data_IF_254947744300
#
_entry.id   IF_254947744300
#
_cell.length_a   1.000
_cell.length_b   1.000
_cell.length_c   1.000
_cell.angle_alpha   90.00
_cell.angle_beta   90.00
_cell.angle_gamma   90.00
#
_symmetry.space_group_name_H-M   'P 1'
#
loop_
_entity.id
_entity.type
_entity.pdbx_description
1 polymer ?
#
# COMPACT_ATOMS: atom_id res chain seq x y z
N UNK A 1 -21.98 24.63 14.17
CA UNK A 1 -22.57 23.29 13.60
C UNK A 1 -21.11 22.43 12.73
N UNK A 2 -20.87 23.05 11.28
CA UNK A 2 -19.83 21.90 10.64
C UNK A 2 -18.58 21.71 11.22
N UNK A 3 -18.08 22.37 12.60
CA UNK A 3 -16.85 21.29 13.27
C UNK A 3 -17.06 20.05 13.73
N UNK A 4 -18.18 19.47 13.79
CA UNK A 4 -18.83 18.28 14.73
C UNK A 4 -18.55 16.74 13.80
N UNK A 5 -18.93 17.10 12.71
CA UNK A 5 -19.17 16.30 11.21
C UNK A 5 -17.59 15.53 10.68
N UNK A 6 -16.60 16.42 11.15
CA UNK A 6 -15.21 16.23 10.87
C UNK A 6 -14.62 14.86 11.10
N UNK A 7 -14.80 14.43 12.13
CA UNK A 7 -14.28 13.38 12.71
C UNK A 7 -15.26 12.18 12.64
N UNK A 8 -16.13 12.40 12.25
CA UNK A 8 -16.78 10.53 11.92
C UNK A 8 -16.46 9.91 10.56
N UNK A 9 -15.87 10.72 9.44
CA UNK A 9 -15.22 10.12 8.26
C UNK A 9 -13.59 9.55 8.15
N UNK A 10 -13.36 8.67 8.10
CA UNK A 10 -11.95 8.39 7.65
C UNK A 10 -11.10 9.55 6.71
N UNK A 11 -10.18 9.92 7.08
CA UNK A 11 -9.36 11.02 6.11
C UNK A 11 -9.56 10.80 4.63
N UNK A 12 -9.21 9.14 4.26
CA UNK A 12 -9.14 8.53 2.87
C UNK A 12 -10.54 8.97 2.18
N UNK A 13 -11.43 8.57 3.15
CA UNK A 13 -12.69 8.44 2.47
C UNK A 13 -13.20 10.19 2.68
N UNK A 14 -12.50 10.95 3.36
CA UNK A 14 -12.74 12.76 2.93
C UNK A 14 -12.37 13.11 2.30
N UNK A 15 -11.30 12.84 1.48
CA UNK A 15 -10.50 13.18 0.54
C UNK A 15 -11.03 12.58 -0.80
N UNK A 16 -11.40 11.63 -0.82
CA UNK A 16 -11.48 10.96 -1.85
C UNK A 16 -13.28 11.24 -2.31
N UNK A 17 -13.84 11.55 -1.23
CA UNK A 17 -15.15 11.77 -1.62
C UNK A 17 -14.76 13.25 -2.11
N UNK A 18 -14.23 14.43 -1.40
CA UNK A 18 -14.02 15.59 -1.87
C UNK A 18 -13.74 15.94 -3.46
N UNK A 19 -13.03 15.07 -3.72
CA UNK A 19 -11.97 15.27 -5.00
C UNK A 19 -13.26 14.26 -5.65
N UNK A 20 -13.98 13.27 -5.70
CA UNK A 20 -14.92 13.15 -6.56
C UNK A 20 -15.93 14.53 -6.61
N UNK A 21 -16.75 15.13 -4.98
CA UNK A 21 -17.65 15.99 -5.83
C UNK A 21 -17.52 17.02 -6.83
N UNK A 22 -16.09 18.15 -6.14
CA UNK A 22 -15.80 19.36 -6.44
C UNK A 22 -14.99 18.96 -7.67
N UNK A 23 -14.41 17.69 -8.16
CA UNK A 23 -13.18 17.75 -8.63
C UNK A 23 -13.84 16.98 -10.10
N UNK A 24 -14.25 15.73 -9.75
CA UNK A 24 -14.49 14.93 -11.07
C UNK A 24 -15.65 14.75 -11.65
N UNK A 25 -16.50 14.75 -10.68
CA UNK A 25 -17.94 15.18 -11.27
C UNK A 25 -18.46 16.13 -12.26
N UNK A 26 -18.16 17.43 -11.00
CA UNK A 26 -18.25 18.52 -12.46
C UNK A 26 -17.73 18.57 -13.82
N UNK A 27 -16.30 18.22 -13.99
CA UNK A 27 -15.26 17.66 -14.69
C UNK A 27 -15.99 16.98 -15.93
N UNK A 28 -16.64 15.73 -15.50
CA UNK A 28 -17.49 15.10 -16.22
C UNK A 28 -18.93 15.58 -16.62
N UNK A 29 -19.23 16.11 -15.65
CA UNK A 29 -20.66 16.46 -16.34
C UNK A 29 -20.45 18.09 -17.20
N UNK A 30 -19.70 18.68 -17.46
CA UNK A 30 -19.40 19.78 -18.52
C UNK A 30 -18.69 18.85 -20.04
N UNK A 31 -17.61 17.90 -19.52
CA UNK A 31 -17.32 17.21 -20.78
C UNK A 31 -18.41 16.36 -21.07
N UNK A 32 -19.29 16.09 -20.57
CA UNK A 32 -20.52 15.04 -20.82
C UNK A 32 -21.80 15.79 -21.55
N UNK A 33 -21.66 17.13 -21.42
CA UNK A 33 -22.51 18.12 -21.97
C UNK A 33 -22.23 18.42 -23.40
N UNK A 34 -20.80 19.20 -23.22
CA UNK A 34 -20.16 19.33 -24.44
C UNK A 34 -19.93 17.93 -25.38
N UNK A 35 -19.80 16.85 -25.12
CA UNK A 35 -19.86 15.82 -25.66
C UNK A 35 -20.93 15.50 -26.91
N UNK A 36 -21.86 15.25 -25.66
CA UNK A 36 -23.56 16.08 -26.37
C UNK A 36 -23.73 16.95 -27.24
N UNK A 37 -23.74 17.60 -27.07
CA UNK A 37 -24.06 19.17 -27.66
C UNK A 37 -23.43 18.77 -29.10
N UNK A 38 -21.89 18.70 -29.00
CA UNK A 38 -21.49 18.58 -30.61
C UNK A 38 -21.48 17.04 -31.68
N UNK A 39 -22.21 16.27 -30.71
CA UNK A 39 -22.69 15.17 -31.23
C UNK A 39 -23.85 15.11 -31.81
N UNK A 40 -25.06 16.18 -31.09
CA UNK A 40 -26.60 16.29 -31.90
C UNK A 40 -26.06 17.50 -32.87
N UNK A 41 -25.23 18.48 -32.67
CA UNK A 41 -24.91 19.30 -33.92
C UNK A 41 -24.34 18.68 -35.48
N UNK A 42 -23.49 17.91 -34.76
CA UNK A 42 -22.59 17.31 -36.43
C UNK A 42 -23.48 15.77 -36.93
N UNK A 43 -24.05 15.06 -36.09
CA UNK A 43 -24.79 13.63 -36.53
C UNK A 43 -25.03 13.78 -37.75
N UNK A 44 -24.31 12.73 -38.71
CA UNK A 44 -24.20 11.68 -38.09
C UNK A 44 -22.18 11.59 -38.24
N UNK A 45 -21.47 12.22 -38.49
CA UNK A 45 -20.69 12.45 -38.59
C UNK A 45 -19.95 13.48 -37.94
N UNK A 46 -19.77 13.19 -36.12
CA UNK A 46 -18.77 14.32 -35.29
C UNK A 46 -17.50 14.52 -35.34
N UNK A 47 -16.91 15.61 -35.99
CA UNK A 47 -15.66 15.81 -36.21
C UNK A 47 -15.04 16.53 -35.09
N UNK A 48 -13.68 16.14 -34.97
CA UNK A 48 -12.98 16.95 -33.94
C UNK A 48 -13.33 16.94 -32.52
N UNK A 49 -13.51 15.48 -32.26
CA UNK A 49 -13.57 15.13 -30.70
C UNK A 49 -12.87 15.84 -29.88
N UNK A 50 -11.22 15.91 -30.31
CA UNK A 50 -10.19 15.76 -29.70
C UNK A 50 -9.90 17.23 -28.79
N UNK A 51 -11.19 18.57 -29.79
CA UNK A 51 -10.93 19.68 -28.82
C UNK A 51 -11.41 19.76 -27.98
N UNK A 52 -12.65 19.39 -27.58
CA UNK A 52 -13.73 18.92 -26.43
C UNK A 52 -12.91 18.03 -25.38
N UNK A 53 -11.80 17.71 -25.85
CA UNK A 53 -11.06 16.78 -24.49
C UNK A 53 -10.11 17.29 -24.13
N UNK A 54 -9.31 18.15 -25.22
CA UNK A 54 -8.09 19.51 -24.77
C UNK A 54 -8.15 20.54 -24.15
N UNK A 55 -9.70 20.75 -23.58
CA UNK A 55 -10.08 21.59 -22.66
C UNK A 55 -10.80 21.32 -21.37
N UNK A 56 -10.51 20.02 -21.43
CA UNK A 56 -10.85 18.99 -20.04
C UNK A 56 -10.24 18.05 -19.80
N UNK A 57 -8.51 18.53 -20.12
CA UNK A 57 -7.63 17.32 -19.85
C UNK A 57 -7.37 17.54 -18.35
N UNK A 58 -7.52 18.53 -17.80
CA UNK A 58 -6.83 18.86 -16.18
C UNK A 58 -7.46 17.90 -15.28
N UNK A 59 -9.27 16.92 -15.90
CA UNK A 59 -9.82 15.96 -15.18
C UNK A 59 -9.01 15.03 -15.01
N UNK A 60 -8.25 14.27 -16.08
CA UNK A 60 -6.90 13.46 -16.02
C UNK A 60 -6.16 13.62 -14.92
N UNK A 61 -6.10 14.78 -14.35
CA UNK A 61 -4.53 15.36 -13.57
C UNK A 61 -5.42 14.75 -12.24
N UNK A 62 -6.44 14.98 -11.67
CA UNK A 62 -7.32 15.43 -10.45
C UNK A 62 -7.71 13.49 -10.21
N UNK A 63 -7.37 12.74 -11.22
CA UNK A 63 -7.72 11.45 -10.91
C UNK A 63 -5.84 11.05 -10.05
N UNK A 64 -5.20 11.23 -10.33
CA UNK A 64 -3.70 11.43 -9.63
C UNK A 64 -4.38 10.93 -8.19
N UNK A 65 -4.58 12.03 -7.40
CA UNK A 65 -4.92 12.36 -5.89
C UNK A 65 -5.81 11.81 -5.61
N UNK A 66 -6.68 10.96 -6.50
CA UNK A 66 -7.95 10.15 -6.01
C UNK A 66 -7.56 8.25 -6.14
N UNK A 67 -6.17 7.97 -7.10
CA UNK A 67 -5.88 7.49 -7.23
C UNK A 67 -4.21 6.58 -5.81
N UNK A 68 -3.88 7.83 -5.63
CA UNK A 68 -3.37 7.65 -3.90
C UNK A 68 -4.01 7.27 -3.05
N UNK A 69 -5.39 7.95 -2.92
CA UNK A 69 -5.97 8.01 -1.76
C UNK A 69 -7.07 6.42 -1.49
N UNK A 70 -7.27 6.26 -3.07
CA UNK A 70 -8.54 5.22 -3.04
C UNK A 70 -8.25 3.93 -2.20
N UNK A 71 -7.09 3.32 -2.34
CA UNK A 71 -6.39 2.22 -1.71
C UNK A 71 -6.66 2.28 -0.06
N UNK A 72 -6.49 3.51 0.14
CA UNK A 72 -6.92 3.38 1.61
C UNK A 72 -8.88 3.35 1.71
N UNK A 73 -8.60 4.10 1.18
CA UNK A 73 -10.28 4.31 1.53
C UNK A 73 -11.38 3.04 1.15
N UNK A 74 -10.63 2.29 0.16
CA UNK A 74 -11.52 0.92 0.10
C UNK A 74 -11.04 -0.02 1.46
N UNK A 75 -9.73 -0.04 1.84
CA UNK A 75 -9.33 -1.05 3.16
C UNK A 75 -10.51 -0.17 4.28
N UNK A 76 -10.94 1.34 4.43
CA UNK A 76 -11.48 2.31 5.69
C UNK A 76 -12.95 1.22 5.76
N UNK A 77 -13.39 1.03 4.10
CA UNK A 77 -14.67 0.63 4.44
C UNK A 77 -14.95 -0.90 4.52
N UNK A 78 -13.82 -1.68 4.02
CA UNK A 78 -14.15 -3.44 4.28
C UNK A 78 -14.12 -3.00 5.89
N UNK A 79 -12.65 -2.46 6.23
CA UNK A 79 -12.72 -2.67 7.67
C UNK A 79 -13.90 -2.29 8.46
N UNK A 80 -14.66 -1.03 8.22
CA UNK A 80 -15.99 -0.59 8.81
C UNK A 80 -17.20 -1.18 8.86
N UNK A 81 -17.42 -2.05 7.45
CA UNK A 81 -17.92 -3.18 7.56
C UNK A 81 -17.93 -4.18 8.04
N UNK A 82 -16.56 -5.09 8.04
CA UNK A 82 -16.22 -6.15 8.96
C UNK A 82 -16.39 -5.78 10.66
N UNK A 83 -16.70 -4.48 11.32
CA UNK A 83 -16.80 -4.05 12.47
C UNK A 83 -18.03 -3.76 12.67
N UNK A 84 -18.71 -3.61 11.24
CA UNK A 84 -20.43 -3.73 11.89
C UNK A 84 -21.26 -5.28 12.07
N UNK A 85 -20.65 -5.76 11.45
CA UNK A 85 -20.68 -7.81 11.90
C UNK A 85 -22.09 -8.04 11.63
N UNK A 86 -22.40 -8.96 11.26
CA UNK A 86 -23.63 -10.10 11.02
C UNK A 86 -25.23 -9.38 12.02
N UNK A 87 -24.85 -8.77 13.26
CA UNK A 87 -25.79 -9.08 14.44
C UNK A 87 -25.96 -7.29 14.61
N UNK A 88 -25.64 -6.49 13.78
CA UNK A 88 -26.28 -5.02 13.21
C UNK A 88 -27.64 -4.97 12.66
N UNK A 89 -28.12 -5.50 12.15
CA UNK A 89 -29.63 -5.72 11.22
C UNK A 89 -30.72 -6.25 12.03
N UNK A 90 -30.64 -6.14 13.83
CA UNK A 90 -31.71 -6.27 14.89
C UNK A 90 -31.69 -5.49 15.51
N UNK A 91 -31.57 -3.66 14.83
CA UNK A 91 -31.85 -2.90 15.41
C UNK A 91 -33.37 -2.80 15.59
N UNK A 92 -33.90 -3.03 16.85
CA UNK A 92 -35.08 -2.58 17.26
C UNK A 92 -35.64 -1.24 17.39
N UNK A 93 -36.33 -0.60 16.90
CA UNK A 93 -36.76 0.74 17.34
C UNK A 93 -36.32 1.47 18.27
N UNK A 94 -35.18 1.23 19.28
CA UNK A 94 -35.09 2.07 20.27
C UNK A 94 -33.51 2.55 20.13
N UNK A 95 -32.88 2.71 18.89
CA UNK A 95 -31.30 2.91 18.76
C UNK A 95 -31.79 4.55 18.10
N UNK A 96 -32.92 4.80 17.52
CA UNK A 96 -33.46 6.60 17.58
C UNK A 96 -33.18 7.84 18.12
N UNK A 97 -32.93 6.73 19.32
CA UNK A 97 -32.58 7.70 20.54
C UNK A 97 -30.93 8.21 21.05
N UNK A 98 -30.22 7.08 20.64
CA UNK A 98 -29.21 7.27 20.83
C UNK A 98 -28.09 7.94 19.90
N UNK A 99 -28.32 8.27 18.65
CA UNK A 99 -28.17 9.35 17.81
C UNK A 99 -28.52 11.24 18.37
N UNK A 100 -29.14 11.57 19.39
CA UNK A 100 -29.21 12.53 20.18
C UNK A 100 -28.30 12.59 21.30
N UNK A 101 -27.63 11.37 21.93
CA UNK A 101 -27.15 11.64 23.31
C UNK A 101 -25.73 11.46 22.93
N UNK A 102 -25.01 11.48 22.33
CA UNK A 102 -23.74 10.57 22.32
C UNK A 102 -22.64 12.36 21.56
N UNK A 103 -22.19 13.00 22.81
CA UNK A 103 -21.35 13.89 22.23
C UNK A 103 -19.96 13.22 22.10
N UNK A 104 -19.19 13.34 20.74
CA UNK A 104 -18.44 13.08 20.57
C UNK A 104 -17.05 13.45 20.75
N UNK A 105 -16.79 12.81 21.77
CA UNK A 105 -15.32 12.98 22.69
C UNK A 105 -14.45 11.79 22.63
N UNK A 106 -14.55 10.73 21.75
CA UNK A 106 -13.99 9.79 21.56
C UNK A 106 -13.80 9.34 19.55
N UNK A 107 -12.37 9.02 19.28
CA UNK A 107 -12.50 8.50 18.43
C UNK A 107 -13.21 7.49 18.14
N UNK A 108 -12.81 6.48 18.84
CA UNK A 108 -13.75 5.01 19.19
C UNK A 108 -15.72 4.94 18.93
N UNK A 109 -15.77 5.75 19.43
CA UNK A 109 -17.65 5.91 19.23
C UNK A 109 -17.53 6.69 17.73
N UNK A 110 -16.82 7.92 17.64
CA UNK A 110 -17.00 8.18 15.73
C UNK A 110 -17.38 6.91 14.85
N UNK A 111 -15.92 5.85 14.92
CA UNK A 111 -15.64 4.92 14.04
C UNK A 111 -16.78 4.20 14.32
N UNK A 112 -17.30 3.64 15.49
CA UNK A 112 -18.17 3.03 15.48
C UNK A 112 -20.05 3.32 14.74
N UNK A 113 -20.06 4.36 15.17
CA UNK A 113 -21.41 4.77 14.19
C UNK A 113 -20.93 4.97 12.96
N UNK A 114 -20.06 5.47 12.32
CA UNK A 114 -19.84 5.29 10.89
C UNK A 114 -19.87 4.14 10.31
N UNK A 115 -18.97 2.84 10.97
CA UNK A 115 -19.32 1.58 10.53
C UNK A 115 -21.14 1.20 10.62
N UNK A 116 -21.85 1.80 11.98
CA UNK A 116 -23.32 1.11 11.46
C UNK A 116 -23.93 2.15 10.59
N UNK A 117 -23.53 3.08 10.14
CA UNK A 117 -24.40 4.29 9.10
C UNK A 117 -24.09 3.72 8.16
N UNK A 118 -22.63 3.49 7.77
CA UNK A 118 -22.09 2.29 6.16
C UNK A 118 -23.12 1.02 5.97
N UNK A 119 -23.15 0.48 7.30
CA UNK A 119 -24.06 -1.05 6.60
C UNK A 119 -25.34 -0.40 6.41
N UNK A 120 -25.76 0.27 7.46
CA UNK A 120 -27.74 0.64 6.79
C UNK A 120 -27.59 1.15 5.41
N UNK A 121 -26.46 1.85 4.77
CA UNK A 121 -26.48 2.61 3.55
C UNK A 121 -26.06 1.27 2.62
N UNK A 122 -25.46 0.64 2.73
CA UNK A 122 -25.17 -0.73 2.15
C UNK A 122 -26.39 -1.34 1.62
N UNK A 123 -27.09 -1.92 3.01
CA UNK A 123 -28.22 -3.01 3.08
C UNK A 123 -29.58 -2.04 2.30
N UNK A 124 -29.39 -0.95 2.14
CA UNK A 124 -30.24 -0.11 1.62
C UNK A 124 -30.04 0.26 -0.50
N UNK A 125 -28.56 0.06 -0.22
CA UNK A 125 -28.55 0.15 -2.20
C UNK A 125 -28.63 -1.35 -2.05
N UNK A 126 -28.57 -2.17 -1.47
CA UNK A 126 -29.00 -3.69 -1.61
C UNK A 126 -30.11 -3.73 -2.10
N UNK A 127 -30.99 -3.05 -1.87
CA UNK A 127 -32.56 -3.36 -1.57
C UNK A 127 -33.45 -2.52 -3.11
N UNK A 128 -32.25 -1.05 -3.18
CA UNK A 128 -32.77 -0.55 -4.36
C UNK A 128 -31.33 -1.48 -5.33
N UNK A 129 -30.85 -2.59 -5.09
CA UNK A 129 -30.60 -3.42 -6.46
C UNK A 129 -28.97 -2.26 -6.89
N UNK A 130 -28.64 -1.20 -5.88
CA UNK A 130 -27.66 -0.38 -6.45
C UNK A 130 -26.05 -1.91 -5.96
N UNK A 131 -24.97 -0.81 -6.36
CA UNK A 131 -23.99 -1.40 -6.03
C UNK A 131 -23.66 -0.90 -4.64
N UNK A 132 -22.71 -1.73 -4.13
CA UNK A 132 -21.89 -1.32 -2.57
C UNK A 132 -21.16 -0.11 -2.31
N UNK A 133 -20.49 0.48 -1.84
CA UNK A 133 -19.49 1.85 -1.65
C UNK A 133 -18.22 1.50 -2.42
N UNK A 134 -18.04 0.29 -1.95
CA UNK A 134 -16.55 0.15 -2.22
C UNK A 134 -16.28 -0.04 -4.02
N UNK A 135 -17.56 -0.97 -4.25
CA UNK A 135 -17.58 -0.79 -5.89
C UNK A 135 -17.45 0.42 -6.73
N UNK A 136 -18.54 1.11 -6.22
CA UNK A 136 -18.75 2.25 -6.76
C UNK A 136 -17.68 3.47 -6.76
N UNK A 137 -16.79 3.39 -5.75
CA UNK A 137 -15.72 3.89 -5.52
C UNK A 137 -14.39 3.06 -6.39
N UNK A 138 -14.76 2.08 -7.09
CA UNK A 138 -13.83 1.42 -8.13
C UNK A 138 -13.85 1.93 -9.23
N UNK A 139 -15.16 2.56 -9.68
CA UNK A 139 -15.82 2.87 -11.41
C UNK A 139 -14.98 4.04 -11.21
N UNK A 140 -14.75 5.09 -10.93
CA UNK A 140 -13.86 6.35 -11.30
C UNK A 140 -12.30 5.69 -12.01
N UNK A 141 -11.64 4.91 -10.87
CA UNK A 141 -10.34 4.03 -11.45
C UNK A 141 -10.72 3.33 -12.69
N UNK A 142 -11.87 2.48 -12.69
CA UNK A 142 -12.18 1.61 -14.12
C UNK A 142 -12.59 2.61 -15.28
N UNK A 143 -12.68 4.19 -15.36
CA UNK A 143 -13.01 4.70 -16.48
C UNK A 143 -11.77 5.21 -16.65
N UNK A 144 -10.59 5.33 -15.42
CA UNK A 144 -9.25 6.49 -15.81
C UNK A 144 -8.64 5.20 -16.75
N UNK A 145 -8.65 3.61 -16.83
CA UNK A 145 -8.16 2.90 -17.60
C UNK A 145 -8.80 2.80 -18.94
N UNK A 146 -9.63 3.39 -19.10
CA UNK A 146 -11.13 3.14 -20.25
C UNK A 146 -10.23 4.35 -21.30
N UNK A 147 -9.57 5.57 -20.94
CA UNK A 147 -9.11 6.35 -21.62
C UNK A 147 -8.45 6.65 -23.08
N UNK A 148 -6.79 5.30 -22.17
CA UNK A 148 -5.85 5.26 -23.32
C UNK A 148 -6.96 4.34 -24.38
N UNK A 149 -7.85 3.39 -24.06
CA UNK A 149 -8.20 2.51 -25.00
C UNK A 149 -9.46 3.26 -26.08
N UNK A 150 -10.04 4.01 -25.45
CA UNK A 150 -10.89 5.01 -26.12
C UNK A 150 -9.87 5.81 -26.58
N UNK A 151 -9.24 6.44 -26.90
CA UNK A 151 -8.79 7.10 -28.01
C UNK A 151 -7.41 6.33 -29.03
N UNK A 152 -7.17 5.17 -28.73
CA UNK A 152 -6.76 4.45 -29.26
C UNK A 152 -7.79 3.95 -30.58
N UNK A 153 -8.82 3.68 -29.93
CA UNK A 153 -9.99 2.72 -30.93
C UNK A 153 -10.68 4.31 -31.80
N UNK A 154 -10.82 5.67 -31.35
CA UNK A 154 -11.12 6.94 -32.20
C UNK A 154 -9.88 6.84 -33.23
N UNK A 155 -8.45 7.05 -32.73
CA UNK A 155 -7.35 7.19 -33.64
C UNK A 155 -7.70 5.72 -34.66
N UNK A 156 -7.70 4.15 -34.76
CA UNK A 156 -7.67 3.46 -35.38
C UNK A 156 -8.74 3.93 -36.22
N UNK A 157 -10.16 4.29 -35.78
CA UNK A 157 -11.26 4.71 -37.05
C UNK A 157 -11.45 6.32 -37.95
N UNK A 158 -9.96 7.34 -37.32
CA UNK A 158 -9.71 8.34 -37.94
C UNK A 158 -8.99 7.85 -39.21
N UNK A 159 -9.10 9.18 -40.38
CA UNK A 159 -8.30 8.80 -41.69
C UNK A 159 -7.18 9.65 -41.53
N UNK A 160 -5.85 8.66 -41.88
CA UNK A 160 -4.49 9.10 -41.64
C UNK A 160 -4.40 10.77 -42.95
N UNK A 161 -5.22 10.62 -43.61
CA UNK A 161 -5.30 12.29 -44.47
C UNK A 161 -5.49 13.25 -44.24
N UNK A 162 -6.54 13.05 -43.01
CA UNK A 162 -6.97 14.38 -42.42
C UNK A 162 -6.58 14.93 -41.07
N UNK A 163 -6.58 16.07 -40.69
CA UNK A 163 -6.19 16.93 -39.61
C UNK A 163 -6.64 16.13 -38.27
N UNK A 164 -8.05 15.91 -38.43
CA UNK A 164 -8.57 15.39 -37.02
C UNK A 164 -7.77 14.14 -36.96
N UNK A 165 -6.65 13.07 -37.46
CA UNK A 165 -5.64 12.07 -37.29
C UNK A 165 -4.63 12.78 -36.62
N UNK A 166 -4.11 14.32 -36.99
CA UNK A 166 -3.28 14.31 -35.94
C UNK A 166 -3.61 14.57 -34.34
N UNK A 167 -4.68 15.24 -34.52
CA UNK A 167 -4.97 15.74 -33.64
C UNK A 167 -5.70 14.43 -32.17
N UNK A 168 -6.34 13.43 -32.94
CA UNK A 168 -6.62 12.25 -32.53
C UNK A 168 -5.00 11.88 -31.67
N UNK A 169 -4.11 11.42 -32.95
CA UNK A 169 -2.89 11.09 -32.57
C UNK A 169 -1.91 11.66 -30.90
N UNK A 170 -1.84 12.87 -31.05
CA UNK A 170 -1.52 14.30 -30.21
C UNK A 170 -2.25 13.99 -28.97
N UNK A 171 -3.46 13.52 -28.89
CA UNK A 171 -4.34 13.18 -27.36
C UNK A 171 -4.59 12.08 -27.09
N UNK A 172 -3.93 10.65 -28.07
CA UNK A 172 -3.93 9.50 -27.54
C UNK A 172 -2.60 9.51 -26.85
N UNK A 173 -1.81 10.16 -27.58
CA UNK A 173 -0.53 9.94 -26.77
C UNK A 173 -0.19 10.90 -25.53
N UNK A 174 -1.06 12.41 -25.15
CA UNK A 174 -1.03 12.99 -24.06
C UNK A 174 -1.74 12.17 -23.20
N UNK A 175 -2.93 11.69 -23.45
CA UNK A 175 -3.69 10.02 -22.68
C UNK A 175 -2.73 9.34 -21.44
N UNK A 176 -1.93 8.57 -22.75
CA UNK A 176 -1.29 7.49 -22.66
C UNK A 176 -0.34 7.95 -21.59
N UNK A 177 0.15 9.54 -21.79
CA UNK A 177 1.89 9.90 -20.61
C UNK A 177 1.29 10.24 -19.57
N UNK A 178 -0.57 10.83 -19.66
CA UNK A 178 -1.07 11.26 -18.51
C UNK A 178 -1.02 9.97 -17.63
N UNK A 179 -1.64 8.90 -18.02
CA UNK A 179 -2.03 7.62 -17.37
C UNK A 179 -0.91 6.90 -16.59
N UNK A 180 0.35 6.86 -17.30
CA UNK A 180 0.97 6.16 -16.96
C UNK A 180 1.90 7.07 -15.86
N UNK A 181 2.21 8.39 -16.25
CA UNK A 181 2.97 9.62 -15.16
C UNK A 181 1.89 9.01 -13.59
N UNK A 182 0.78 8.87 -13.67
CA UNK A 182 0.04 8.51 -12.19
C UNK A 182 0.24 7.36 -12.02
N UNK A 183 0.46 6.42 -12.51
CA UNK A 183 0.78 5.02 -12.54
C UNK A 183 1.76 5.05 -11.58
N UNK A 184 3.17 5.66 -12.36
CA UNK A 184 4.59 5.75 -11.85
C UNK A 184 4.52 6.43 -10.65
N UNK A 185 3.67 7.64 -10.34
CA UNK A 185 3.53 8.48 -9.11
C UNK A 185 3.10 7.16 -8.00
N UNK A 186 2.24 6.58 -8.35
CA UNK A 186 1.34 6.01 -7.11
C UNK A 186 2.47 4.39 -6.76
N UNK A 187 3.27 4.22 -7.83
CA UNK A 187 4.41 2.76 -7.53
C UNK A 187 5.59 3.56 -6.24
N UNK A 188 5.87 4.76 -7.31
CA UNK A 188 6.83 5.52 -6.10
C UNK A 188 6.80 6.21 -4.50
N UNK A 189 5.35 5.89 -4.51
CA UNK A 189 4.87 6.39 -3.26
C UNK A 189 4.71 5.25 -2.30
N UNK A 190 4.32 4.11 -3.05
CA UNK A 190 4.09 2.69 -2.47
C UNK A 190 5.44 1.73 -2.23
N UNK A 191 6.52 2.01 -3.05
CA UNK A 191 8.30 2.11 -2.35
C UNK A 191 8.15 2.82 -1.31
N UNK A 192 8.18 3.76 -1.42
CA UNK A 192 8.50 4.51 -0.06
C UNK A 192 7.88 4.66 0.70
N UNK A 193 6.31 4.24 0.95
CA UNK A 193 5.65 3.84 2.19
C UNK A 193 6.35 2.31 2.55
N UNK A 194 7.04 1.06 1.51
CA UNK A 194 7.40 -0.08 1.99
C UNK A 194 8.53 0.01 2.39
N UNK A 195 9.14 1.19 2.11
CA UNK A 195 10.99 1.28 2.93
C UNK A 195 10.80 2.07 4.30
N UNK A 196 10.01 3.53 4.54
CA UNK A 196 9.00 3.60 5.68
C UNK A 196 8.70 2.52 6.52
N UNK A 197 7.86 1.90 6.19
CA UNK A 197 7.69 0.86 7.26
C UNK A 197 8.67 0.08 7.42
N UNK A 198 9.65 -0.31 6.78
CA UNK A 198 11.02 -0.98 7.17
C UNK A 198 11.75 -0.61 7.76
N UNK A 199 11.81 0.62 7.57
CA UNK A 199 12.89 1.77 8.12
C UNK A 199 12.10 2.05 9.63
N UNK A 200 11.19 1.75 10.23
CA UNK A 200 10.51 1.55 10.73
C UNK A 200 11.01 0.80 12.09
N UNK A 201 10.64 -0.68 11.38
CA UNK A 201 10.77 -2.04 11.83
C UNK A 201 12.46 -2.18 13.01
N UNK A 202 13.02 -0.96 12.58
CA UNK A 202 14.23 -1.55 12.84
C UNK A 202 14.74 -0.59 13.90
N UNK A 203 14.86 -1.46 15.35
CA UNK A 203 15.07 -0.60 16.72
C UNK A 203 16.98 -0.29 16.75
N UNK A 204 17.36 0.61 17.62
CA UNK A 204 18.69 0.56 17.88
C UNK A 204 19.77 1.47 16.94
N UNK A 205 19.23 2.29 16.18
CA UNK A 205 19.68 3.08 15.15
C UNK A 205 19.88 4.27 15.62
N UNK A 206 21.16 4.62 16.02
CA UNK A 206 21.69 5.62 16.71
C UNK A 206 22.74 6.23 15.88
N UNK A 207 22.89 5.98 14.37
CA UNK A 207 23.91 7.16 13.73
C UNK A 207 22.45 8.29 12.90
N UNK A 208 23.06 9.54 13.05
CA UNK A 208 22.44 10.60 13.24
C UNK A 208 22.19 10.75 11.43
N UNK A 209 23.12 10.40 10.61
CA UNK A 209 23.39 10.27 9.17
C UNK A 209 22.11 9.04 8.21
N UNK A 210 21.74 8.56 8.75
CA UNK A 210 20.79 7.39 8.71
C UNK A 210 19.27 7.71 9.21
N UNK A 211 19.01 8.80 10.27
CA UNK A 211 17.78 8.60 10.56
C UNK A 211 17.41 9.98 9.79
N UNK A 212 18.42 10.80 9.00
CA UNK A 212 17.87 11.70 8.45
C UNK A 212 16.42 10.81 7.14
N UNK A 213 15.10 11.21 7.12
CA UNK A 213 14.54 10.66 5.74
C UNK A 213 15.50 10.92 4.71
N UNK A 214 15.39 9.91 3.74
CA UNK A 214 15.57 10.58 2.18
C UNK A 214 14.91 10.14 1.87
N UNK A 215 14.48 10.72 0.56
CA UNK A 215 13.37 11.01 0.05
C UNK A 215 13.78 9.47 -1.44
N UNK A 216 15.05 8.69 -1.80
CA UNK A 216 15.37 8.17 -2.56
C UNK A 216 15.81 6.97 -2.32
N UNK A 217 15.41 6.33 -0.62
CA UNK A 217 15.60 5.16 0.30
C UNK A 217 14.45 4.45 -0.41
N UNK A 218 14.68 3.33 -0.61
CA UNK A 218 13.91 2.96 -1.19
C UNK A 218 14.32 0.82 -0.86
N UNK A 219 13.36 0.49 -0.45
CA UNK A 219 13.96 -1.41 0.21
C UNK A 219 13.76 -2.04 -1.01
N UNK A 220 14.78 -2.69 -0.78
CA UNK A 220 15.61 -3.47 -1.95
C UNK A 220 15.06 -5.39 -1.83
N UNK A 221 15.57 -5.46 -0.42
CA UNK A 221 15.35 -6.85 -0.04
C UNK A 221 15.40 -7.00 1.66
N UNK A 222 15.00 -8.19 1.90
CA UNK A 222 15.01 -8.40 3.58
C UNK A 222 15.43 -10.19 3.51
N UNK A 223 17.13 -10.42 3.85
CA UNK A 223 17.39 -11.60 3.57
C UNK A 223 18.03 -11.78 4.68
N UNK A 224 17.37 -13.20 4.87
CA UNK A 224 18.56 -14.13 5.98
C UNK A 224 20.33 -14.18 5.73
N UNK A 225 20.86 -13.95 6.57
CA UNK A 225 22.44 -13.57 6.59
C UNK A 225 23.03 -15.04 6.83
N UNK A 226 22.30 -16.08 5.92
CA UNK A 226 22.85 -17.57 6.63
C UNK A 226 24.20 -17.15 5.92
N UNK A 227 25.77 -18.09 6.27
CA UNK A 227 26.47 -17.75 5.48
C UNK A 227 26.28 -18.99 3.98
N UNK A 228 25.60 -18.27 3.23
CA UNK A 228 25.96 -18.83 1.62
C UNK A 228 27.47 -20.01 1.44
N UNK A 229 27.33 -21.59 1.73
CA UNK A 229 28.30 -22.09 1.34
C UNK A 229 28.09 -21.98 0.06
N UNK A 230 28.58 -21.12 -0.81
CA UNK A 230 29.19 -20.98 -2.13
C UNK A 230 30.16 -22.20 -2.27
N UNK A 231 30.45 -23.47 -3.03
CA UNK A 231 30.83 -23.91 -2.92
C UNK A 231 32.13 -23.66 -3.92
N UNK A 232 33.84 -23.28 -3.61
CA UNK A 232 34.40 -22.53 -3.93
C UNK A 232 35.75 -23.97 -4.40
N UNK A 233 35.70 -24.25 -5.76
CA UNK A 233 36.74 -25.53 -6.62
C UNK A 233 37.68 -25.46 -5.67
N UNK A 234 37.52 -26.88 -5.77
CA UNK A 234 38.16 -28.28 -5.49
C UNK A 234 40.00 -28.04 -5.82
N UNK A 235 40.99 -28.24 -4.55
CA UNK A 235 42.34 -28.21 -4.93
C UNK A 235 42.74 -29.53 -4.28
N UNK A 236 42.47 -30.98 -4.23
CA UNK A 236 43.38 -31.74 -3.92
C UNK A 236 44.94 -31.71 -3.73
N UNK A 237 45.63 -31.43 -2.53
CA UNK A 237 46.85 -32.08 -3.00
C UNK A 237 46.84 -33.11 -1.28
N UNK A 238 47.00 -34.33 -1.49
CA UNK A 238 47.69 -35.66 -0.21
C UNK A 238 48.81 -34.97 0.31
N UNK A 239 49.28 -35.18 1.77
CA UNK A 239 50.24 -35.32 1.64
C UNK A 239 50.53 -36.37 3.65
N UNK A 240 50.45 -37.63 3.22
CA UNK A 240 50.48 -38.42 4.63
C UNK A 240 51.88 -38.35 5.20
N UNK A 241 52.37 -37.49 6.41
CA UNK A 241 53.20 -37.76 7.49
C UNK A 241 52.52 -37.16 8.30
N UNK A 242 53.92 -38.09 9.76
CA UNK A 242 53.39 -37.36 11.08
C UNK A 242 51.92 -37.84 12.26
N UNK A 243 51.77 -39.39 12.21
CA UNK A 243 51.16 -39.46 13.41
C UNK A 243 52.33 -40.09 13.79
N UNK A 244 52.42 -39.82 15.38
CA UNK A 244 53.11 -40.58 16.37
C UNK A 244 54.14 -39.91 17.11
N UNK A 245 53.47 -38.80 17.70
CA UNK A 245 54.01 -38.21 19.28
C UNK A 245 52.40 -38.34 20.32
N UNK A 246 52.38 -39.19 20.50
CA UNK A 246 51.51 -39.94 21.59
C UNK A 246 52.72 -40.15 23.40
N UNK A 247 52.72 -39.39 23.98
CA UNK A 247 52.66 -40.02 25.74
C UNK A 247 53.59 -38.63 25.95
N UNK A 248 52.56 -37.60 27.02
CA UNK A 248 52.71 -37.97 28.31
C UNK A 248 52.07 -36.51 28.89
N UNK A 249 50.92 -36.64 29.88
CA UNK A 249 50.22 -36.01 30.80
C UNK A 249 49.19 -35.46 30.89
N UNK A 250 47.94 -35.70 31.42
CA UNK A 250 46.93 -35.83 32.41
C UNK A 250 45.56 -35.04 31.74
N UNK A 251 44.69 -35.94 32.15
CA UNK A 251 43.47 -35.92 33.32
C UNK A 251 42.09 -35.52 32.25
N UNK A 252 41.49 -36.34 31.89
CA UNK A 252 39.85 -36.27 32.37
C UNK A 252 38.94 -35.48 31.33
N UNK A 253 38.37 -35.86 30.36
CA UNK A 253 36.70 -35.94 29.73
C UNK A 253 35.93 -34.39 30.64
N UNK A 254 36.13 -33.27 29.94
CA UNK A 254 34.61 -32.94 29.53
C UNK A 254 34.67 -32.52 28.23
N UNK A 255 33.43 -33.30 27.58
CA UNK A 255 32.63 -33.09 26.16
C UNK A 255 33.32 -32.00 25.42
N UNK A 256 33.96 -33.32 24.23
CA UNK A 256 34.07 -32.88 22.86
C UNK A 256 32.23 -33.30 22.39
N UNK A 257 31.29 -32.34 23.04
CA UNK A 257 29.78 -32.35 22.45
C UNK A 257 29.57 -31.26 21.66
N UNK A 258 30.42 -30.55 21.36
CA UNK A 258 29.92 -29.19 20.76
C UNK A 258 30.42 -28.61 19.33
N UNK A 259 31.19 -29.75 18.81
CA UNK A 259 32.00 -29.42 17.66
C UNK A 259 31.60 -30.73 16.42
N UNK A 260 30.69 -31.59 16.59
CA UNK A 260 30.29 -32.51 15.45
C UNK A 260 28.76 -32.68 15.69
N UNK A 261 27.63 -31.77 15.11
CA UNK A 261 26.58 -31.97 15.53
C UNK A 261 25.55 -31.14 14.52
N UNK A 262 25.19 -31.96 13.34
CA UNK A 262 24.05 -31.50 12.60
C UNK A 262 23.25 -30.36 12.25
N UNK A 263 23.83 -29.89 11.01
CA UNK A 263 22.31 -29.79 9.75
C UNK A 263 21.88 -28.18 10.37
N UNK A 264 21.56 -27.58 9.41
CA UNK A 264 20.55 -27.01 8.95
C UNK A 264 19.27 -26.81 9.16
N UNK A 265 18.90 -26.73 11.12
CA UNK A 265 17.87 -26.19 11.70
C UNK A 265 18.00 -24.37 11.46
N UNK A 266 16.88 -23.82 11.30
CA UNK A 266 16.90 -22.66 10.70
C UNK A 266 16.92 -21.85 12.34
N UNK A 267 17.97 -20.91 12.32
CA UNK A 267 17.97 -20.17 13.41
C UNK A 267 16.98 -19.63 14.04
N UNK A 268 16.95 -20.17 15.48
CA UNK A 268 15.95 -20.40 15.99
C UNK A 268 15.76 -18.19 16.72
N UNK A 269 14.62 -17.80 16.40
CA UNK A 269 14.12 -16.44 16.54
C UNK A 269 14.67 -15.70 17.48
N UNK A 270 15.60 -14.92 17.25
CA UNK A 270 15.83 -13.85 18.44
C UNK A 270 17.21 -14.61 18.89
N UNK A 271 18.28 -15.58 18.57
CA UNK A 271 19.20 -16.35 18.66
C UNK A 271 20.84 -15.32 17.93
N UNK A 272 21.53 -15.33 18.63
CA UNK A 272 22.89 -14.08 18.06
C UNK A 272 23.39 -14.70 16.67
N UNK A 273 22.78 -15.85 16.02
CA UNK A 273 22.86 -16.28 14.43
C UNK A 273 21.51 -16.33 13.39
N UNK A 274 20.38 -15.61 14.44
CA UNK A 274 19.59 -15.08 13.59
C UNK A 274 19.64 -13.51 12.80
N UNK A 275 20.95 -13.80 11.87
CA UNK A 275 21.22 -12.31 11.23
C UNK A 275 20.36 -12.16 10.36
N UNK A 276 19.90 -10.67 9.41
CA UNK A 276 19.60 -10.64 8.34
C UNK A 276 20.13 -9.26 7.75
N UNK A 277 20.00 -9.75 6.15
CA UNK A 277 20.56 -8.05 6.08
C UNK A 277 18.81 -7.50 5.38
N UNK A 278 19.31 -5.61 5.49
CA UNK A 278 17.80 -5.18 4.95
C UNK A 278 18.42 -4.42 4.08
N UNK A 279 18.55 -4.36 2.95
CA UNK A 279 18.96 -4.02 1.61
C UNK A 279 18.14 -2.70 1.53
N UNK A 280 18.92 -1.85 1.40
CA UNK A 280 18.06 -0.24 1.02
C UNK A 280 19.25 0.05 0.03
N UNK A 281 18.50 0.96 -1.28
CA UNK A 281 19.37 1.38 -2.55
C UNK A 281 20.39 2.36 -1.82
N UNK A 282 19.99 2.72 -0.68
CA UNK A 282 21.62 3.64 -0.59
C UNK A 282 22.72 3.19 0.91
N UNK A 283 21.71 1.82 1.56
CA UNK A 283 22.50 1.49 2.26
C UNK A 283 22.22 0.12 2.71
N UNK A 284 23.57 -1.28 3.26
CA UNK A 284 22.65 -2.48 3.45
C UNK A 284 22.71 -2.56 5.34
N UNK A 285 21.99 -2.64 6.09
CA UNK A 285 22.03 -2.68 7.18
C UNK A 285 22.02 -4.36 7.71
N UNK A 286 22.86 -4.94 8.90
CA UNK A 286 23.02 -5.66 9.35
C UNK A 286 21.67 -5.78 10.55
N UNK A 287 21.06 -6.29 10.93
CA UNK A 287 20.30 -6.76 11.72
C UNK A 287 20.31 -8.29 12.46
N UNK A 288 19.70 -8.24 13.47
CA UNK A 288 19.16 -9.34 14.03
C UNK A 288 17.77 -9.48 14.40
N UNK A 289 17.25 -10.70 13.89
CA UNK A 289 15.28 -10.63 13.73
C UNK A 289 14.92 -10.77 15.70
N UNK A 290 14.53 -10.03 15.83
CA UNK A 290 13.94 -10.02 17.14
C UNK A 290 12.67 -10.41 17.92
N UNK A 291 11.61 -9.90 16.35
CA UNK A 291 10.30 -10.52 16.27
C UNK A 291 9.52 -10.66 15.17
N UNK A 292 8.10 -10.45 15.02
CA UNK A 292 7.05 -10.78 14.04
C UNK A 292 6.00 -9.63 14.21
N UNK A 293 5.81 -8.74 13.39
CA UNK A 293 4.32 -8.24 13.27
C UNK A 293 3.37 -7.89 11.99
N UNK A 294 2.40 -8.01 12.65
CA UNK A 294 0.99 -7.77 11.82
C UNK A 294 0.37 -6.53 11.30
N UNK A 295 1.05 -5.51 12.37
CA UNK A 295 0.36 -3.92 12.17
C UNK A 295 1.08 -3.21 11.33
N UNK A 296 0.04 -2.75 10.69
CA UNK A 296 0.57 -1.86 9.34
C UNK A 296 0.95 -0.39 10.23
N UNK A 297 2.11 0.33 9.96
CA UNK A 297 2.75 1.36 10.45
C UNK A 297 1.97 2.67 10.07
N UNK A 298 1.27 2.93 9.32
CA UNK A 298 0.76 4.08 8.52
C UNK A 298 -0.81 4.78 9.79
N UNK A 299 -0.03 4.38 10.27
CA UNK A 299 -1.34 5.00 11.98
C UNK A 299 0.22 5.17 13.33
N UNK A 300 1.36 5.63 13.17
CA UNK A 300 2.02 5.73 14.24
C UNK A 300 1.81 7.57 14.57
N UNK A 301 0.71 7.55 15.59
CA UNK A 301 0.57 8.80 16.32
C UNK A 301 1.27 7.98 17.71
N UNK A 302 2.15 8.84 18.14
CA UNK A 302 3.01 8.68 19.29
C UNK A 302 2.39 8.56 20.71
N UNK A 303 2.31 7.60 21.48
CA UNK A 303 2.59 7.27 22.93
C UNK A 303 1.03 6.13 22.51
N UNK A 304 1.28 4.90 23.06
CA UNK A 304 1.55 4.79 24.53
C UNK A 304 2.00 3.04 24.66
N UNK A 305 3.21 3.25 25.58
CA UNK A 305 3.51 1.79 26.35
C UNK A 305 2.13 1.47 27.10
N UNK A 306 1.10 0.37 26.04
CA UNK A 306 0.52 -0.81 27.68
C UNK A 306 0.63 -2.18 26.87
N UNK A 307 0.84 -3.01 28.23
CA UNK A 307 0.41 -4.51 27.43
C UNK A 307 -0.30 -5.31 27.72
N UNK A 308 -0.54 -6.19 26.39
CA UNK A 308 -1.59 -7.22 26.50
C UNK A 308 -3.30 -6.94 26.32
N UNK A 309 -3.94 -7.01 25.56
CA UNK A 309 -5.01 -7.94 25.13
C UNK A 309 -4.78 -8.22 24.11
N UNK A 310 -5.51 -9.71 23.67
CA UNK A 310 -5.46 -10.67 22.54
C UNK A 310 -6.44 -9.85 21.27
N UNK A 311 -6.33 -9.02 20.45
CA UNK A 311 -7.31 -8.80 19.59
C UNK A 311 -6.65 -9.65 18.43
N UNK A 312 -7.50 -10.21 17.71
CA UNK A 312 -7.11 -11.02 16.16
C UNK A 312 -7.27 -10.13 14.90
N UNK A 313 -5.81 -9.90 15.22
CA UNK A 313 -5.38 -9.06 13.77
C UNK A 313 -5.38 -9.44 12.38
N UNK A 314 -6.26 -8.63 11.65
CA UNK A 314 -7.00 -8.98 10.24
C UNK A 314 -5.34 -8.74 9.61
N UNK A 315 -5.52 -9.70 8.54
CA UNK A 315 -4.06 -10.92 8.07
C UNK A 315 -3.35 -9.64 7.05
N UNK A 316 -2.62 -8.90 7.80
CA UNK A 316 -1.62 -8.34 7.32
C UNK A 316 -0.33 -9.46 7.06
N UNK A 317 0.20 -9.23 6.23
CA UNK A 317 1.71 -10.42 5.80
C UNK A 317 2.64 -9.92 6.73
N UNK A 318 2.56 -11.46 7.89
CA UNK A 318 3.94 -11.12 8.32
C UNK A 318 5.04 -10.57 8.57
N UNK A 319 5.19 -9.74 9.21
CA UNK A 319 6.89 -9.00 8.55
C UNK A 319 8.14 -8.74 9.78
N UNK A 320 8.97 -8.95 9.61
CA UNK A 320 10.25 -8.90 10.75
C UNK A 320 10.55 -7.78 11.69
N UNK A 321 10.86 -7.88 12.59
CA UNK A 321 11.05 -6.71 13.49
C UNK A 321 12.81 -6.63 13.78
N UNK A 322 13.27 -6.02 13.71
CA UNK A 322 14.91 -5.76 13.77
C UNK A 322 15.65 -4.98 14.86
N UNK A 323 16.39 -5.87 15.09
CA UNK A 323 17.46 -4.67 15.80
C UNK A 323 18.66 -4.72 15.28
N UNK A 324 18.92 -3.36 14.75
CA UNK A 324 20.36 -2.97 14.45
C UNK A 324 21.32 -2.96 15.09
N UNK A 325 22.37 -3.85 14.31
CA UNK A 325 24.10 -4.50 14.67
C UNK A 325 25.17 -3.56 14.13
N UNK A 326 24.83 -3.39 12.59
CA UNK A 326 25.93 -2.52 12.57
C UNK A 326 25.61 -1.99 10.60
N UNK A 327 26.02 -1.45 10.18
CA UNK A 327 26.11 -1.04 8.66
C UNK A 327 27.01 -1.91 8.01
N UNK A 328 26.56 -2.67 7.17
CA UNK A 328 27.47 -4.05 6.41
C UNK A 328 28.15 -3.12 5.33
N UNK A 329 27.35 -1.97 4.21
CA UNK A 329 28.06 -1.54 3.25
C UNK A 329 27.37 -0.30 2.86
N UNK A 330 27.63 1.02 2.50
CA UNK A 330 26.60 1.79 1.80
C UNK A 330 26.50 1.63 0.57
#
# INVERSE_FOLDING_TARGET
IESSYEFLLPESLRIVFNIIDEGMFRGHEDLSVQLKTKYLEQFPLVRDLTSVWAEQSWIIQIYSIYVMHLERALRDVEEALAAAGPKASGVTKSQKRFAKLIMVRSSHTAHMLFSILLSQLEENAAKQGECGLAICLSKPFQRLLKYPLLFQNLLYHTDASTHEYESAHAMAISIDSIVRSIEDEKISEEERDKARDAWSRIEGMNEKVLMVPKSDRLLMSEESALPSQTPMFKKDHKSTADRLRILKGQKSFRRLSDMIGSEAKEPTMGSKRDVWLVVFSDVILRCQRVGVTRMSTSTFSSSSKDKKKTRRSLPGRERNLYKFIKIERW
#
